data_IF_138569375913
#
_entry.id   IF_138569375913
#
_cell.length_a   1.000
_cell.length_b   1.000
_cell.length_c   1.000
_cell.angle_alpha   90.00
_cell.angle_beta   90.00
_cell.angle_gamma   90.00
#
_symmetry.space_group_name_H-M   'P 1'
#
loop_
_entity.id
_entity.type
_entity.pdbx_description
1 polymer ?
#
# COMPACT_ATOMS: atom_id res chain seq x y z
N UNK A 1 -1.57 -23.91 18.40
CA UNK A 1 -0.47 -22.82 17.40
C UNK A 1 -1.35 -21.85 17.34
N UNK A 2 -1.26 -20.65 17.94
CA UNK A 2 -0.47 -19.54 17.95
C UNK A 2 -1.77 -18.46 17.11
N UNK A 3 -1.34 -17.52 17.53
CA UNK A 3 -2.34 -16.04 17.16
C UNK A 3 -2.27 -15.64 15.70
N UNK A 4 -1.82 -15.35 14.55
CA UNK A 4 -1.66 -14.95 13.44
C UNK A 4 -0.49 -14.05 13.90
N UNK A 5 0.78 -14.51 13.28
CA UNK A 5 1.85 -13.32 13.66
C UNK A 5 1.76 -12.49 12.37
N UNK A 6 1.08 -11.30 12.92
CA UNK A 6 1.03 -10.14 11.44
C UNK A 6 2.39 -9.70 11.37
N UNK A 7 2.94 -10.22 10.10
CA UNK A 7 4.29 -9.94 9.66
C UNK A 7 4.11 -8.23 10.23
N UNK A 8 5.23 -8.03 10.70
CA UNK A 8 5.74 -6.65 10.71
C UNK A 8 5.64 -5.59 9.77
N UNK A 9 4.59 -4.91 9.67
CA UNK A 9 4.19 -4.14 8.47
C UNK A 9 5.18 -2.94 8.86
N UNK A 10 6.23 -2.98 7.53
CA UNK A 10 6.62 -2.20 7.01
C UNK A 10 6.36 -0.72 6.99
N UNK A 11 6.25 -0.40 7.93
CA UNK A 11 5.45 1.24 7.97
C UNK A 11 6.80 2.26 7.95
N UNK A 12 6.56 2.82 6.85
CA UNK A 12 7.14 4.31 6.53
C UNK A 12 6.75 5.67 6.44
N UNK A 13 7.68 6.37 7.35
CA UNK A 13 6.66 8.02 7.43
C UNK A 13 6.35 8.25 6.18
N UNK A 14 5.24 9.19 6.38
CA UNK A 14 4.74 9.95 4.92
C UNK A 14 5.77 10.67 3.93
N UNK A 15 6.88 11.39 4.84
CA UNK A 15 7.63 12.13 4.25
C UNK A 15 8.37 11.11 3.41
N UNK A 16 9.14 9.82 3.76
CA UNK A 16 9.81 9.27 3.40
C UNK A 16 8.82 8.01 2.04
N UNK A 17 7.36 8.22 2.55
CA UNK A 17 6.32 7.84 1.58
C UNK A 17 6.33 8.71 -0.05
N UNK A 18 6.52 10.23 0.40
CA UNK A 18 6.11 11.15 -0.91
C UNK A 18 7.53 11.02 -1.64
N UNK A 19 8.80 10.77 -0.83
CA UNK A 19 10.23 10.31 -1.76
C UNK A 19 9.81 9.39 -2.69
N UNK A 20 9.27 7.98 -2.38
CA UNK A 20 9.30 6.79 -2.74
C UNK A 20 8.62 6.97 -3.93
N UNK A 21 7.31 7.91 -4.10
CA UNK A 21 6.19 7.96 -4.55
C UNK A 21 6.61 7.89 -6.18
N UNK A 22 7.58 8.30 -6.50
CA UNK A 22 7.71 7.75 -7.83
C UNK A 22 8.06 7.05 -8.47
N UNK A 23 8.70 5.95 -7.64
CA UNK A 23 9.66 4.74 -7.88
C UNK A 23 8.26 3.99 -7.92
N UNK A 24 7.63 4.04 -6.86
CA UNK A 24 6.55 3.20 -6.68
C UNK A 24 5.43 2.92 -8.05
N UNK A 25 4.80 4.61 -8.52
CA UNK A 25 4.04 4.40 -9.55
C UNK A 25 4.94 4.24 -11.04
N UNK A 26 6.10 3.91 -11.23
CA UNK A 26 6.91 3.17 -11.94
C UNK A 26 6.84 1.60 -11.56
N UNK A 27 6.97 1.05 -10.14
CA UNK A 27 6.78 -0.50 -10.26
C UNK A 27 5.45 -0.75 -10.47
N UNK A 28 3.99 0.41 -10.03
CA UNK A 28 2.62 -0.16 -10.84
C UNK A 28 2.83 0.15 -12.30
N UNK A 29 3.08 0.76 -12.66
CA UNK A 29 3.26 0.93 -14.37
C UNK A 29 4.13 -0.74 -15.03
N UNK A 30 5.07 -1.02 -14.14
CA UNK A 30 5.99 -2.26 -14.29
C UNK A 30 4.95 -3.61 -14.22
N UNK A 31 3.45 -3.65 -13.52
CA UNK A 31 2.64 -4.50 -12.65
C UNK A 31 3.04 -5.12 -11.86
N UNK A 32 3.88 -4.63 -11.22
CA UNK A 32 3.96 -5.16 -9.60
C UNK A 32 3.07 -4.05 -9.00
N UNK A 33 2.35 -5.55 -7.58
CA UNK A 33 1.40 -4.65 -6.66
C UNK A 33 1.56 -4.95 -5.39
N UNK A 34 2.53 -4.86 -5.29
CA UNK A 34 3.57 -4.67 -3.33
C UNK A 34 2.88 -3.20 -2.92
N UNK A 35 2.00 -3.35 -2.26
CA UNK A 35 1.18 -1.91 -1.31
C UNK A 35 2.51 -1.50 -0.64
N UNK A 36 2.66 -0.02 -0.78
CA UNK A 36 3.22 0.90 0.34
C UNK A 36 2.69 1.28 1.09
N UNK A 37 2.79 1.07 2.65
CA UNK A 37 1.45 1.20 3.56
C UNK A 37 2.62 2.20 4.56
N UNK A 38 1.87 3.22 4.75
CA UNK A 38 2.76 4.57 5.62
C UNK A 38 2.00 5.22 6.99
N UNK A 39 2.65 5.83 7.52
CA UNK A 39 1.90 6.60 8.78
C UNK A 39 3.10 6.66 9.68
N UNK A 40 2.68 7.72 10.85
CA UNK A 40 3.79 7.76 11.89
C UNK A 40 3.81 6.63 13.30
N UNK A 41 2.95 6.65 13.53
CA UNK A 41 2.47 5.64 14.91
C UNK A 41 2.15 4.71 14.75
N UNK A 42 1.09 4.43 13.62
CA UNK A 42 0.47 3.05 12.89
C UNK A 42 -0.07 3.43 11.51
N UNK A 43 0.04 2.51 11.32
CA UNK A 43 -0.60 2.34 9.27
C UNK A 43 -1.59 3.72 8.97
N UNK A 44 -1.48 4.46 8.08
CA UNK A 44 -2.66 5.96 8.15
C UNK A 44 -2.68 5.45 6.73
N UNK A 45 -2.20 5.19 6.03
CA UNK A 45 -3.14 5.05 4.39
C UNK A 45 -1.77 4.13 3.52
N UNK A 46 -2.90 3.34 2.75
CA UNK A 46 -2.22 2.35 1.68
C UNK A 46 -1.68 3.11 0.57
N UNK A 47 -0.71 2.97 -0.01
CA UNK A 47 -0.73 3.16 -1.85
C UNK A 47 -0.94 1.63 -2.19
N UNK A 48 -2.31 1.45 -3.36
CA UNK A 48 -1.71 0.24 -4.48
C UNK A 48 -2.06 0.77 -5.66
N UNK A 49 -1.74 -0.26 -6.54
CA UNK A 49 -2.29 0.41 -8.18
C UNK A 49 -4.24 0.05 -8.35
N UNK A 50 -4.16 0.93 -9.38
CA UNK A 50 -6.06 1.40 -9.11
C UNK A 50 -6.42 -0.14 -9.42
N UNK A 51 -5.90 -0.75 -10.27
CA UNK A 51 -6.82 -2.30 -10.78
C UNK A 51 -7.03 -2.87 -9.78
N UNK A 52 -5.84 -2.69 -8.78
CA UNK A 52 -5.99 -3.52 -7.79
C UNK A 52 -7.00 -3.34 -6.69
N UNK A 53 -7.15 -1.73 -6.27
CA UNK A 53 -8.24 -1.19 -5.98
C UNK A 53 -9.44 -1.55 -6.27
N UNK A 54 -9.65 -1.53 -7.78
CA UNK A 54 -10.78 -2.23 -8.39
C UNK A 54 -11.21 -3.41 -8.14
N UNK A 55 -10.71 -4.27 -8.27
CA UNK A 55 -10.60 -5.41 -7.62
C UNK A 55 -11.21 -6.03 -6.12
N UNK A 56 -10.67 -4.57 -5.62
CA UNK A 56 -10.76 -4.72 -3.95
C UNK A 56 -12.39 -4.07 -3.69
N UNK A 57 -13.15 -3.42 -4.53
CA UNK A 57 -14.08 -2.83 -4.46
C UNK A 57 -14.63 -2.91 -5.81
N UNK A 58 -15.59 -3.67 -6.06
CA UNK A 58 -15.84 -4.02 -7.91
C UNK A 58 -17.60 -3.18 -7.82
N UNK A 59 -18.06 -2.23 -6.60
CA UNK A 59 -18.87 -1.22 -6.74
C UNK A 59 -18.68 -0.07 -6.41
N UNK A 60 -17.77 0.89 -6.84
CA UNK A 60 -17.26 1.81 -6.19
C UNK A 60 -18.22 2.89 -6.53
N UNK A 61 -19.04 3.13 -7.35
CA UNK A 61 -20.09 4.02 -7.82
C UNK A 61 -21.37 3.70 -7.24
N UNK A 62 -21.80 2.53 -6.39
CA UNK A 62 -22.69 1.67 -6.32
C UNK A 62 -23.84 2.83 -5.35
#
# INVERSE_FOLDING_TARGET
MNPTETEPICLITPSTAAELLPHMLTRFHLGYQDPLIFGTTKPEAVLIPYTLWQSLNPNPCG
#
